data_IF_347179775968
#
_entry.id   IF_347179775968
#
_cell.length_a   1.000
_cell.length_b   1.000
_cell.length_c   1.000
_cell.angle_alpha   90.00
_cell.angle_beta   90.00
_cell.angle_gamma   90.00
#
_symmetry.space_group_name_H-M   'P 1'
#
loop_
_entity.id
_entity.type
_entity.pdbx_description
1 polymer ?
#
# COMPACT_ATOMS: atom_id res chain seq x y z
N UNK A 1 -16.66 -21.16 9.52
CA UNK A 1 -16.25 -22.44 8.59
C UNK A 1 -14.72 -23.25 9.58
N UNK A 2 -14.79 -24.04 9.09
CA UNK A 2 -14.21 -25.53 10.16
C UNK A 2 -12.59 -25.73 8.74
N UNK A 3 -11.51 -25.61 9.31
CA UNK A 3 -10.54 -25.70 8.32
C UNK A 3 -9.76 -27.17 9.25
N UNK A 4 -10.09 -28.75 7.80
CA UNK A 4 -9.33 -29.76 8.23
C UNK A 4 -7.92 -30.08 7.95
N UNK A 5 -7.35 -29.94 8.74
CA UNK A 5 -5.83 -30.14 8.64
C UNK A 5 -5.30 -31.72 8.15
N UNK A 6 -4.93 -32.14 7.17
CA UNK A 6 -4.20 -33.12 6.72
C UNK A 6 -3.02 -32.95 6.35
N UNK A 7 -2.16 -33.85 7.25
CA UNK A 7 -0.36 -33.26 7.32
C UNK A 7 -0.09 -35.20 7.02
N UNK A 8 0.76 -34.80 5.84
CA UNK A 8 1.67 -36.13 5.45
C UNK A 8 2.84 -35.64 5.71
N UNK A 9 3.50 -36.41 6.45
CA UNK A 9 4.86 -36.39 6.53
C UNK A 9 5.85 -36.92 5.64
N UNK A 10 6.64 -36.09 5.15
CA UNK A 10 8.28 -36.42 5.19
C UNK A 10 9.02 -35.85 5.72
N UNK A 11 10.32 -36.58 6.28
CA UNK A 11 10.91 -36.09 7.05
C UNK A 11 12.29 -36.05 6.43
N UNK A 12 13.24 -34.76 6.07
CA UNK A 12 14.51 -34.59 5.95
C UNK A 12 14.98 -33.78 6.39
N UNK A 13 16.21 -33.97 7.19
CA UNK A 13 17.97 -33.13 7.50
C UNK A 13 17.53 -31.25 8.18
N UNK A 14 17.18 -31.14 8.65
CA UNK A 14 17.46 -29.44 9.60
C UNK A 14 18.52 -29.10 9.27
N UNK A 15 18.72 -27.84 8.58
CA UNK A 15 19.56 -26.77 8.72
C UNK A 15 18.82 -25.83 9.35
N UNK A 16 19.43 -25.25 10.70
CA UNK A 16 18.82 -24.18 11.20
C UNK A 16 19.19 -22.86 10.91
N UNK A 17 17.87 -23.09 9.72
CA UNK A 17 17.76 -20.93 9.72
C UNK A 17 17.03 -21.07 10.72
N UNK A 18 16.85 -20.05 11.70
CA UNK A 18 16.07 -19.57 12.54
C UNK A 18 14.99 -18.65 11.45
N UNK A 19 14.32 -19.90 11.72
CA UNK A 19 12.73 -19.16 10.99
C UNK A 19 12.00 -18.52 11.95
N UNK A 20 11.44 -18.04 12.08
CA UNK A 20 10.65 -17.69 12.93
C UNK A 20 8.76 -18.08 12.05
N UNK A 21 8.37 -19.41 12.85
CA UNK A 21 7.27 -20.06 13.15
C UNK A 21 6.06 -19.84 13.80
N UNK A 22 6.06 -18.33 12.99
CA UNK A 22 4.81 -17.31 13.17
C UNK A 22 3.58 -18.35 13.56
N UNK A 23 3.05 -18.87 14.35
CA UNK A 23 1.97 -19.58 15.15
C UNK A 23 0.76 -18.08 15.17
N UNK A 24 -0.13 -18.34 14.66
CA UNK A 24 -1.67 -17.07 14.38
C UNK A 24 -1.44 -16.58 15.87
N UNK A 25 -0.94 -15.38 15.89
CA UNK A 25 -1.51 -14.18 17.24
C UNK A 25 -2.31 -13.38 16.52
N UNK A 26 -3.24 -13.05 16.91
CA UNK A 26 -4.56 -11.76 16.87
C UNK A 26 -3.85 -10.66 16.84
N UNK A 27 -2.53 -10.38 17.37
CA UNK A 27 -2.03 -9.11 18.11
C UNK A 27 -0.54 -8.80 17.55
N UNK A 28 -0.75 -7.53 16.41
CA UNK A 28 0.49 -7.14 15.80
C UNK A 28 1.69 -6.67 16.70
N UNK A 29 1.26 -6.26 18.29
CA UNK A 29 2.31 -5.49 19.28
C UNK A 29 2.71 -6.83 19.89
N UNK A 30 2.51 -8.45 19.72
CA UNK A 30 3.42 -9.23 20.00
C UNK A 30 4.63 -9.43 18.80
N UNK A 31 4.11 -9.16 17.58
CA UNK A 31 5.08 -9.81 16.59
C UNK A 31 6.28 -8.92 16.81
N UNK A 32 6.25 -7.44 17.07
CA UNK A 32 6.95 -6.41 17.46
C UNK A 32 8.41 -6.70 18.77
N UNK A 33 7.93 -7.66 19.56
CA UNK A 33 8.33 -7.90 20.53
C UNK A 33 9.31 -9.41 20.33
N UNK A 34 9.17 -9.81 19.09
CA UNK A 34 9.71 -11.25 18.92
C UNK A 34 10.79 -10.95 17.93
N UNK A 35 10.61 -9.77 17.24
CA UNK A 35 11.79 -9.65 15.81
C UNK A 35 12.14 -8.05 16.24
N UNK A 36 13.03 -7.63 17.30
CA UNK A 36 13.74 -6.38 17.37
C UNK A 36 14.52 -5.90 15.89
N UNK A 37 13.91 -4.74 15.59
CA UNK A 37 14.77 -3.82 14.34
C UNK A 37 16.17 -3.90 14.71
N UNK A 38 16.81 -4.55 13.68
CA UNK A 38 18.36 -4.88 13.78
C UNK A 38 19.42 -3.71 13.55
N UNK A 39 20.18 -3.42 14.40
CA UNK A 39 21.11 -2.38 14.72
C UNK A 39 21.75 -1.74 13.19
N UNK A 40 21.86 -2.93 12.36
CA UNK A 40 22.47 -2.77 10.95
C UNK A 40 21.75 -3.31 9.55
N UNK A 41 21.30 -2.64 8.89
CA UNK A 41 20.00 -3.09 7.66
C UNK A 41 21.32 -3.83 6.47
N UNK A 42 21.09 -5.07 5.86
CA UNK A 42 21.19 -5.30 4.85
C UNK A 42 20.24 -5.99 3.73
N UNK A 43 20.22 -5.79 2.73
CA UNK A 43 19.40 -5.86 1.65
C UNK A 43 20.09 -6.70 0.74
N UNK A 44 19.03 -7.06 -0.20
CA UNK A 44 19.00 -8.28 -1.12
C UNK A 44 18.20 -7.88 -2.34
N UNK A 45 18.85 -6.81 -3.30
CA UNK A 45 17.75 -6.36 -4.44
C UNK A 45 18.06 -7.84 -5.41
N UNK A 46 16.20 -7.91 -5.70
CA UNK A 46 16.08 -8.28 -7.39
C UNK A 46 16.68 -7.34 -8.63
N UNK A 47 16.26 -7.88 -9.88
CA UNK A 47 16.54 -7.22 -11.11
C UNK A 47 14.93 -6.11 -10.69
N UNK A 48 14.99 -5.57 -12.09
CA UNK A 48 13.72 -4.82 -12.14
C UNK A 48 12.16 -5.74 -12.33
N UNK A 49 11.63 -5.91 -11.65
CA UNK A 49 10.41 -6.96 -11.73
C UNK A 49 9.13 -6.18 -12.42
N UNK A 50 8.93 -4.52 -12.69
CA UNK A 50 7.99 -4.27 -13.01
C UNK A 50 8.73 -3.01 -13.85
N UNK A 51 8.06 -3.23 -15.44
CA UNK A 51 8.51 -2.15 -16.08
C UNK A 51 7.28 -1.01 -16.83
N UNK A 52 7.40 -0.07 -17.37
CA UNK A 52 6.57 1.04 -17.92
C UNK A 52 5.84 0.32 -19.35
N UNK A 53 4.08 0.48 -19.59
CA UNK A 53 3.81 0.17 -20.78
C UNK A 53 4.45 0.98 -21.91
N UNK A 54 4.40 0.57 -22.90
CA UNK A 54 5.11 1.55 -24.21
C UNK A 54 4.18 2.89 -23.96
N UNK A 55 4.85 3.61 -24.22
CA UNK A 55 4.32 4.99 -24.31
C UNK A 55 4.40 5.74 -22.73
N UNK A 56 4.89 4.96 -22.03
CA UNK A 56 4.98 5.57 -20.56
C UNK A 56 6.22 5.17 -20.44
N UNK A 57 6.90 6.80 -19.52
CA UNK A 57 8.24 6.92 -19.14
C UNK A 57 8.96 6.49 -18.19
N UNK A 58 8.23 6.01 -17.23
CA UNK A 58 8.34 5.40 -15.82
C UNK A 58 7.24 5.35 -14.76
N UNK A 59 7.44 3.99 -14.49
CA UNK A 59 6.55 3.84 -13.23
C UNK A 59 7.20 3.95 -11.42
N UNK A 60 6.37 4.55 -10.85
CA UNK A 60 7.32 5.03 -9.78
C UNK A 60 6.56 5.28 -8.20
N UNK A 61 6.75 5.48 -7.15
CA UNK A 61 5.96 5.53 -5.92
C UNK A 61 4.62 4.15 -5.19
N UNK A 62 5.42 3.16 -5.88
CA UNK A 62 4.30 2.19 -5.05
C UNK A 62 3.54 2.17 -4.10
N UNK A 63 2.03 1.69 -4.17
CA UNK A 63 1.66 1.37 -2.86
C UNK A 63 1.35 0.04 -2.77
N UNK A 64 1.76 -0.81 -1.62
CA UNK A 64 1.39 -2.01 -2.22
C UNK A 64 0.82 -2.64 -1.06
N UNK A 65 -0.61 -3.55 -1.32
CA UNK A 65 -1.00 -4.49 -0.48
C UNK A 65 -1.12 -5.96 -0.74
N UNK A 66 -1.26 -6.97 0.61
CA UNK A 66 -0.97 -8.31 -0.38
C UNK A 66 -2.63 -8.72 0.65
N UNK A 67 -3.71 -9.18 -0.40
CA UNK A 67 -5.22 -9.36 -0.10
C UNK A 67 -5.85 -10.06 -0.94
N UNK A 68 -6.47 -11.26 -0.59
CA UNK A 68 -7.07 -12.19 -1.46
C UNK A 68 -5.92 -13.05 -2.68
N UNK A 69 -5.00 -13.39 -1.70
CA UNK A 69 -3.62 -14.17 -2.33
C UNK A 69 -3.11 -13.06 -3.55
N UNK A 70 -3.40 -12.22 -3.57
CA UNK A 70 -2.61 -11.31 -4.40
C UNK A 70 -2.11 -10.28 -3.96
N UNK A 71 -0.84 -9.72 -4.18
CA UNK A 71 -0.65 -8.23 -3.98
C UNK A 71 -1.31 -7.24 -4.75
N UNK A 72 -1.85 -6.54 -5.03
CA UNK A 72 -1.93 -4.88 -4.99
C UNK A 72 -1.30 -4.32 -4.91
N UNK A 73 -0.83 -3.45 -6.28
CA UNK A 73 -0.23 -2.42 -6.15
C UNK A 73 -0.79 -1.39 -6.97
N UNK A 74 -0.76 0.11 -6.41
CA UNK A 74 -1.36 1.50 -6.94
C UNK A 74 -0.08 2.08 -7.19
N UNK A 75 0.68 2.48 -8.17
CA UNK A 75 1.42 3.28 -8.89
C UNK A 75 1.61 4.50 -9.37
N UNK A 76 2.40 5.53 -9.59
CA UNK A 76 2.31 6.44 -10.46
C UNK A 76 2.91 6.35 -11.69
N UNK A 77 2.21 6.46 -12.85
CA UNK A 77 3.07 6.58 -14.19
C UNK A 77 2.93 7.76 -14.94
N UNK A 78 3.85 7.88 -15.46
CA UNK A 78 4.63 9.65 -16.32
C UNK A 78 4.33 9.48 -17.99
N UNK A 79 3.42 9.84 -18.43
CA UNK A 79 3.47 10.04 -20.37
C UNK A 79 3.65 11.27 -20.87
N UNK A 80 4.62 12.11 -20.03
CA UNK A 80 4.44 13.25 -20.58
C UNK A 80 3.66 14.45 -19.53
N UNK A 81 2.68 13.54 -18.80
CA UNK A 81 1.42 13.86 -18.04
C UNK A 81 1.36 12.94 -16.70
N UNK A 82 1.63 13.26 -15.48
CA UNK A 82 1.41 11.99 -14.30
C UNK A 82 0.09 11.83 -13.68
N UNK A 83 0.06 10.49 -14.33
CA UNK A 83 -1.12 9.63 -13.71
C UNK A 83 -0.94 8.95 -13.04
N UNK A 84 -1.94 7.80 -12.55
CA UNK A 84 -1.52 6.06 -12.35
C UNK A 84 -2.26 5.22 -12.52
N UNK A 85 -1.71 4.30 -12.44
CA UNK A 85 -2.02 2.81 -12.53
C UNK A 85 -2.20 1.80 -11.23
N UNK A 86 -2.86 0.80 -11.29
CA UNK A 86 -3.43 -0.17 -11.09
C UNK A 86 -3.08 -1.38 -11.19
N UNK A 87 -2.39 -2.36 -10.35
CA UNK A 87 -2.34 -3.75 -11.25
C UNK A 87 -2.48 -5.03 -10.01
N UNK A 88 -1.99 -6.11 -10.24
CA UNK A 88 -2.15 -7.23 -9.33
C UNK A 88 -1.66 -8.69 -9.85
N UNK A 89 -1.00 -9.47 -8.91
CA UNK A 89 -0.22 -10.55 -9.21
C UNK A 89 -0.40 -11.20 -8.03
N UNK A 90 -0.11 -12.52 -8.04
CA UNK A 90 -0.36 -13.31 -6.75
C UNK A 90 1.05 -13.54 -6.19
N UNK A 91 2.30 -14.05 -7.59
CA UNK A 91 3.46 -14.17 -6.86
C UNK A 91 4.23 -12.95 -7.85
N UNK A 92 5.36 -12.37 -7.18
CA UNK A 92 6.69 -11.49 -7.39
C UNK A 92 7.12 -11.78 -9.16
N UNK A 93 6.84 -13.14 -9.62
CA UNK A 93 7.63 -13.74 -10.67
C UNK A 93 6.96 -13.67 -11.80
N UNK A 94 5.59 -12.91 -11.59
CA UNK A 94 4.75 -12.76 -12.18
C UNK A 94 4.61 -11.25 -12.12
N UNK A 95 5.41 -10.26 -11.62
CA UNK A 95 4.98 -9.10 -11.69
C UNK A 95 5.19 -8.54 -12.77
N UNK A 96 6.20 -9.27 -14.02
CA UNK A 96 6.33 -8.45 -14.93
C UNK A 96 5.20 -8.68 -16.08
N UNK A 97 4.61 -9.58 -16.01
CA UNK A 97 3.09 -10.01 -16.61
C UNK A 97 2.20 -9.37 -16.44
N UNK A 98 2.05 -8.40 -15.42
CA UNK A 98 0.67 -8.15 -14.64
C UNK A 98 -0.04 -7.04 -15.52
N UNK A 99 -0.95 -7.24 -16.15
CA UNK A 99 -1.76 -6.22 -16.84
C UNK A 99 -2.20 -4.88 -15.50
N UNK A 100 -0.89 -4.07 -16.47
CA UNK A 100 -1.63 -2.71 -15.97
C UNK A 100 -2.73 -1.49 -16.53
N UNK A 101 -3.16 -1.80 -15.41
CA UNK A 101 -4.48 -0.83 -15.75
C UNK A 101 -4.82 0.63 -15.67
N UNK A 102 -4.43 1.71 -16.29
CA UNK A 102 -4.58 3.19 -15.81
C UNK A 102 -5.74 3.48 -15.28
N UNK A 103 -5.57 4.37 -14.72
CA UNK A 103 -6.96 4.74 -13.84
C UNK A 103 -7.36 5.91 -14.64
N UNK A 104 -7.28 6.60 -15.70
CA UNK A 104 -8.11 7.32 -16.17
C UNK A 104 -8.99 7.08 -16.75
N UNK A 105 -9.93 7.82 -16.35
CA UNK A 105 -11.42 7.75 -16.77
C UNK A 105 -12.28 7.28 -15.74
N UNK A 106 -11.76 6.33 -14.17
CA UNK A 106 -12.03 5.84 -13.54
C UNK A 106 -12.67 6.90 -12.23
N UNK A 107 -14.06 7.00 -11.67
CA UNK A 107 -14.26 7.71 -10.77
C UNK A 107 -13.18 8.31 -10.09
N UNK A 108 -12.25 7.27 -9.44
CA UNK A 108 -11.29 8.05 -8.78
C UNK A 108 -10.31 8.96 -9.19
N UNK A 109 -10.12 8.94 -10.90
CA UNK A 109 -9.25 9.60 -11.77
C UNK A 109 -7.86 9.57 -11.49
N UNK A 110 -7.26 9.84 -11.69
CA UNK A 110 -5.42 9.55 -11.79
C UNK A 110 -5.07 9.85 -9.76
N UNK A 111 -4.29 9.23 -9.24
CA UNK A 111 -3.81 9.00 -7.76
C UNK A 111 -2.62 8.86 -7.99
N UNK A 112 -1.69 10.44 -7.67
CA UNK A 112 -0.10 10.36 -7.42
C UNK A 112 0.20 10.18 -6.56
N UNK A 113 1.70 9.32 -6.58
CA UNK A 113 1.95 9.13 -5.02
C UNK A 113 1.01 8.32 -4.01
N UNK A 114 0.23 7.40 -4.24
CA UNK A 114 -0.41 6.65 -3.76
C UNK A 114 0.19 6.53 -2.66
N UNK A 115 -1.32 6.19 -1.71
CA UNK A 115 -0.72 5.38 -0.13
C UNK A 115 -2.10 4.63 0.02
N UNK A 116 -2.18 3.28 -0.14
CA UNK A 116 -3.47 2.35 -0.38
C UNK A 116 -3.39 1.63 1.16
N UNK A 117 -4.33 1.61 2.42
CA UNK A 117 -4.34 0.83 3.08
C UNK A 117 -6.24 0.24 3.50
N UNK A 118 -6.17 -0.56 4.66
CA UNK A 118 -7.17 -1.25 4.69
C UNK A 118 -7.84 -0.12 6.22
N UNK A 119 -8.86 0.37 5.91
CA UNK A 119 -9.70 1.53 7.31
C UNK A 119 -10.57 0.29 8.49
N UNK A 120 -10.08 -0.44 9.24
CA UNK A 120 -11.05 -1.10 9.52
C UNK A 120 -12.43 -0.88 10.23
N UNK A 121 -12.07 0.29 10.84
CA UNK A 121 -13.45 0.75 11.81
C UNK A 121 -14.94 1.44 10.78
N UNK A 122 -14.12 1.79 9.29
CA UNK A 122 -15.31 1.61 7.96
C UNK A 122 -15.32 0.55 7.08
N UNK A 123 -14.78 -0.55 7.78
CA UNK A 123 -14.83 -1.62 6.65
C UNK A 123 -14.19 -1.07 5.35
N UNK A 124 -13.53 -0.43 5.10
CA UNK A 124 -13.00 0.23 3.56
C UNK A 124 -11.77 0.25 3.19
N UNK A 125 -11.36 -0.22 2.13
CA UNK A 125 -10.39 0.45 1.37
C UNK A 125 -9.93 2.00 1.46
N UNK A 126 -8.83 2.70 1.68
CA UNK A 126 -8.65 3.95 1.48
C UNK A 126 -7.68 4.09 0.33
N UNK A 127 -7.89 5.00 -0.61
CA UNK A 127 -6.33 5.52 -1.55
C UNK A 127 -6.05 6.38 -1.46
N UNK A 128 -5.05 7.23 -0.71
CA UNK A 128 -4.92 8.69 -0.37
C UNK A 128 -4.06 8.93 -1.89
N UNK A 129 -3.79 10.34 -1.92
CA UNK A 129 -2.84 10.96 -3.22
C UNK A 129 -2.71 12.56 -3.01
N UNK A 130 -1.21 12.65 -3.48
CA UNK A 130 -1.10 14.14 -3.46
C UNK A 130 -1.76 15.32 -4.34
N UNK A 131 -1.44 16.41 -4.36
CA UNK A 131 -2.06 17.72 -5.10
C UNK A 131 -3.67 17.74 -4.82
N UNK A 132 -3.53 18.36 -4.02
CA UNK A 132 -5.08 18.91 -3.49
C UNK A 132 -5.58 17.60 -2.56
N UNK A 133 -4.61 17.10 -1.74
CA UNK A 133 -5.09 16.37 0.05
C UNK A 133 -6.32 15.34 -0.12
N UNK A 134 -6.05 14.56 -1.53
CA UNK A 134 -6.95 14.00 -1.93
C UNK A 134 -7.42 12.45 -1.27
N UNK A 135 -8.58 11.74 -0.90
CA UNK A 135 -8.59 10.32 -0.81
C UNK A 135 -9.70 9.93 -1.54
N UNK A 136 -9.74 8.40 -2.17
CA UNK A 136 -10.67 8.10 -2.43
C UNK A 136 -10.96 6.46 -1.75
N UNK A 137 -12.31 6.23 -1.88
CA UNK A 137 -12.82 4.91 -0.60
C UNK A 137 -13.00 3.67 -1.48
N UNK A 138 -12.99 2.31 -1.34
CA UNK A 138 -13.97 1.09 -1.86
C UNK A 138 -14.30 -0.03 -0.60
N UNK A 139 -15.22 -0.79 -0.60
CA UNK A 139 -15.13 -1.73 -0.22
C UNK A 139 -14.36 -3.19 -0.75
N UNK A 140 -14.35 -2.92 -2.20
CA UNK A 140 -13.72 -4.14 -2.91
C UNK A 140 -12.55 -3.44 -3.65
N UNK A 141 -11.02 -3.70 -3.28
CA UNK A 141 -9.88 -3.24 -3.81
C UNK A 141 -9.46 -4.06 -5.04
N UNK A 142 -10.30 -5.31 -5.49
CA UNK A 142 -10.06 -6.11 -6.66
C UNK A 142 -10.58 -5.34 -7.94
N UNK A 143 -11.98 -4.34 -7.23
CA UNK A 143 -12.48 -3.65 -8.44
C UNK A 143 -12.10 -2.40 -8.57
N UNK A 144 -11.47 -1.81 -9.62
CA UNK A 144 -10.74 -0.38 -9.59
C UNK A 144 -12.17 0.52 -10.24
N UNK A 145 -13.08 -0.09 -10.47
CA UNK A 145 -14.37 1.10 -11.27
C UNK A 145 -15.48 1.10 -9.36
N UNK A 146 -15.29 0.40 -8.67
CA UNK A 146 -16.25 0.49 -7.42
C UNK A 146 -15.64 1.58 -6.27
N UNK A 147 -14.32 2.03 -7.05
CA UNK A 147 -13.47 3.37 -6.06
C UNK A 147 -14.54 4.41 -5.88
N UNK A 148 -14.65 5.24 -4.84
CA UNK A 148 -15.19 6.55 -4.85
C UNK A 148 -14.73 7.70 -6.10
N UNK A 149 -15.58 8.42 -6.37
CA UNK A 149 -14.93 10.30 -6.62
C UNK A 149 -14.33 10.40 -5.26
N UNK A 150 -12.94 11.30 -5.76
CA UNK A 150 -11.70 11.99 -4.54
C UNK A 150 -12.87 12.70 -3.38
N UNK A 151 -12.27 12.80 -2.54
CA UNK A 151 -12.56 13.55 -1.19
C UNK A 151 -11.55 14.15 -0.12
N UNK A 152 -11.29 15.51 -0.28
CA UNK A 152 -10.33 16.31 0.54
C UNK A 152 -10.42 15.91 1.91
N UNK A 153 -8.84 15.69 2.54
CA UNK A 153 -8.48 15.07 3.82
C UNK A 153 -8.47 15.85 4.82
N UNK A 154 -7.68 17.16 4.29
CA UNK A 154 -6.62 17.81 5.26
C UNK A 154 -7.19 19.47 4.88
N UNK A 155 -8.06 19.54 4.58
CA UNK A 155 -9.29 20.98 4.32
C UNK A 155 -8.87 21.86 5.32
N UNK A 156 -8.02 21.96 6.87
CA UNK A 156 -7.89 22.36 7.78
C UNK A 156 -6.22 22.49 8.08
N UNK A 157 -5.08 21.83 7.25
CA UNK A 157 -4.24 21.42 7.31
C UNK A 157 -3.06 22.69 7.41
N UNK A 158 -1.71 22.54 7.02
CA UNK A 158 -0.82 23.80 7.62
C UNK A 158 -1.28 25.02 6.13
N UNK A 159 -1.42 26.23 6.20
CA UNK A 159 -1.32 26.61 4.71
C UNK A 159 0.07 26.21 3.83
N UNK A 160 -0.55 25.82 2.62
CA UNK A 160 0.65 25.86 1.33
C UNK A 160 1.45 27.02 1.12
N UNK A 161 2.14 26.28 1.91
CA UNK A 161 3.46 27.52 0.86
C UNK A 161 3.72 27.98 -0.45
N UNK A 162 4.46 29.05 -0.87
CA UNK A 162 3.65 29.31 -2.31
C UNK A 162 5.47 29.34 -3.00
N UNK A 163 5.73 28.10 -4.38
CA UNK A 163 6.33 27.73 -4.68
C UNK A 163 7.00 26.37 -4.52
N UNK A 164 6.20 25.84 -2.89
CA UNK A 164 6.60 24.40 -2.21
C UNK A 164 5.37 23.91 -2.29
N UNK A 165 5.15 22.77 -3.26
CA UNK A 165 4.29 21.70 -3.17
C UNK A 165 4.32 21.00 -1.97
N UNK A 166 2.97 20.37 -1.51
CA UNK A 166 2.98 19.56 -0.42
C UNK A 166 2.87 17.98 -1.46
N UNK A 167 3.73 17.05 -1.12
CA UNK A 167 3.92 16.07 -1.92
C UNK A 167 3.91 14.62 -0.33
N UNK A 168 3.81 13.58 -1.71
CA UNK A 168 4.63 12.31 -0.97
C UNK A 168 3.25 12.16 0.46
N UNK A 169 1.78 12.28 1.10
CA UNK A 169 1.21 11.84 2.03
C UNK A 169 1.25 10.73 2.20
N UNK A 170 1.92 10.76 3.62
CA UNK A 170 1.45 9.52 4.16
C UNK A 170 0.61 9.34 5.97
N UNK A 171 -0.30 8.43 6.05
CA UNK A 171 -1.13 8.37 7.05
C UNK A 171 -1.17 7.20 7.63
N UNK A 172 -0.90 7.47 8.86
CA UNK A 172 -0.88 6.66 9.96
C UNK A 172 -1.93 6.73 10.91
N UNK A 173 -2.55 5.91 11.62
CA UNK A 173 -3.06 5.89 13.33
C UNK A 173 -2.50 4.66 14.04
N UNK A 174 -2.65 5.10 15.38
CA UNK A 174 -2.71 4.25 16.33
C UNK A 174 -3.73 3.35 16.84
N UNK A 175 -3.42 2.44 17.40
CA UNK A 175 -4.46 1.69 17.92
C UNK A 175 -5.10 2.21 19.91
N UNK A 176 -5.75 3.35 19.42
CA UNK A 176 -6.21 3.72 20.60
C UNK A 176 -7.45 2.63 21.50
N UNK A 177 -7.60 3.19 22.64
CA UNK A 177 -8.09 2.52 23.20
C UNK A 177 -10.07 2.75 22.82
N UNK A 178 -10.35 1.37 22.52
CA UNK A 178 -12.17 1.58 21.70
C UNK A 178 -12.79 2.50 22.76
N UNK A 179 -12.98 3.72 21.84
CA UNK A 179 -14.13 5.02 22.64
C UNK A 179 -13.12 6.61 22.35
N UNK A 180 -11.72 6.30 22.05
CA UNK A 180 -10.85 7.20 21.85
C UNK A 180 -10.97 7.51 20.76
N UNK A 181 -12.28 8.28 20.19
CA UNK A 181 -12.52 8.88 18.67
C UNK A 181 -12.06 10.10 18.15
N UNK A 182 -10.64 10.62 19.01
CA UNK A 182 -10.21 11.66 18.40
C UNK A 182 -8.75 12.10 18.48
N UNK A 183 -8.06 10.84 18.00
CA UNK A 183 -6.96 10.91 17.28
C UNK A 183 -6.91 10.94 15.83
N UNK A 184 -7.14 12.17 15.38
CA UNK A 184 -6.84 12.61 13.88
C UNK A 184 -5.90 11.63 13.44
N UNK A 185 -5.97 11.21 11.85
CA UNK A 185 -5.16 10.69 11.57
C UNK A 185 -3.96 11.51 11.46
N UNK A 186 -2.66 10.61 11.47
CA UNK A 186 -1.64 11.75 11.79
C UNK A 186 -1.23 11.39 10.19
N UNK A 187 -1.43 12.70 9.44
CA UNK A 187 -0.54 12.83 8.15
C UNK A 187 0.73 13.75 8.40
N UNK A 188 1.31 12.42 7.76
CA UNK A 188 2.79 12.67 7.81
C UNK A 188 2.98 13.20 6.30
N UNK A 189 4.00 14.49 6.11
CA UNK A 189 4.30 15.18 4.87
C UNK A 189 5.87 14.86 4.54
N UNK A 190 6.35 13.78 4.34
CA UNK A 190 7.63 14.00 4.61
C UNK A 190 8.20 14.81 2.99
N UNK A 191 9.30 15.59 2.89
CA UNK A 191 9.89 15.82 2.28
C UNK A 191 9.26 17.33 1.78
N UNK A 192 10.22 18.52 1.37
CA UNK A 192 10.22 19.96 0.30
C UNK A 192 10.72 18.80 -0.58
N UNK A 193 9.82 19.42 -2.19
CA UNK A 193 10.76 19.10 -3.47
C UNK A 193 11.74 19.22 -3.09
N UNK A 194 12.59 18.01 -4.02
CA UNK A 194 14.26 18.49 -4.62
C UNK A 194 14.04 19.16 -6.07
#
# INVERSE_FOLDING_TARGET
MKFNKKVLGAVLTSVWLAGCTGTSSSDNREIAKTCPLPSEFQWEASSALVSPNEGIFGIKDPSVVYYEDKYHIWATINDGNWKSVYFSFADWQNASKAVQQPMNGTKVGNTVAPQVFYYRPHNKWYNFTQWGRGYSTTSDITDVNSWTARKDFLQDGPPIEQGKPELDYWVICDDGPAGAFERKPTVLTPRPSA
#
